data_IF_373684144973
#
_entry.id   IF_373684144973
#
_cell.length_a   1.000
_cell.length_b   1.000
_cell.length_c   1.000
_cell.angle_alpha   90.00
_cell.angle_beta   90.00
_cell.angle_gamma   90.00
#
_symmetry.space_group_name_H-M   'P 1'
#
loop_
_entity.id
_entity.type
_entity.pdbx_description
1 polymer ?
#
# COMPACT_ATOMS: atom_id res chain seq x y z
N UNK A 1 28.77 -69.57 -7.32
CA UNK A 1 27.32 -69.09 -7.89
C UNK A 1 27.31 -67.81 -8.22
N UNK A 2 27.45 -67.19 -9.39
CA UNK A 2 26.72 -66.99 -10.24
C UNK A 2 26.50 -65.52 -10.57
N UNK A 3 26.76 -64.89 -11.74
CA UNK A 3 25.67 -63.89 -12.53
C UNK A 3 26.31 -62.42 -12.61
N UNK A 4 27.36 -62.47 -13.25
CA UNK A 4 27.31 -60.92 -14.21
C UNK A 4 27.16 -59.67 -14.23
N UNK A 5 28.06 -58.55 -14.28
CA UNK A 5 27.71 -57.21 -14.65
C UNK A 5 27.50 -56.30 -16.30
N UNK A 6 27.17 -55.15 -16.26
CA UNK A 6 27.17 -54.51 -17.29
C UNK A 6 25.65 -54.18 -18.34
N UNK A 7 25.46 -52.76 -18.84
CA UNK A 7 26.69 -51.72 -19.13
C UNK A 7 25.87 -50.50 -19.30
N UNK A 8 26.40 -49.81 -19.50
CA UNK A 8 26.59 -48.32 -20.31
C UNK A 8 26.22 -46.78 -20.04
N UNK A 9 27.68 -46.27 -19.85
CA UNK A 9 27.69 -44.74 -19.81
C UNK A 9 27.33 -43.91 -21.40
N UNK A 10 26.70 -42.93 -21.95
CA UNK A 10 26.97 -42.42 -23.48
C UNK A 10 27.94 -41.59 -22.67
N UNK A 11 28.24 -41.43 -24.36
CA UNK A 11 29.56 -40.09 -24.63
C UNK A 11 28.80 -38.87 -25.11
N UNK A 12 29.73 -37.59 -24.85
CA UNK A 12 29.48 -36.62 -25.19
C UNK A 12 29.17 -35.90 -26.96
N UNK A 13 28.30 -34.78 -27.07
CA UNK A 13 27.71 -34.34 -28.28
C UNK A 13 28.88 -33.57 -28.58
N UNK A 14 28.77 -33.46 -29.94
CA UNK A 14 29.37 -32.78 -31.08
C UNK A 14 28.16 -31.98 -32.00
N UNK A 15 28.29 -30.97 -32.48
CA UNK A 15 27.63 -29.80 -33.22
C UNK A 15 27.73 -30.19 -34.80
N UNK A 16 26.42 -30.88 -35.54
CA UNK A 16 27.47 -30.83 -36.67
C UNK A 16 26.06 -29.67 -37.83
N UNK A 17 26.74 -28.88 -38.66
CA UNK A 17 25.89 -27.85 -39.45
C UNK A 17 25.53 -28.71 -40.66
N UNK A 18 23.91 -28.28 -40.86
CA UNK A 18 23.64 -28.57 -41.80
C UNK A 18 22.64 -27.65 -42.55
N UNK A 19 23.17 -26.79 -43.60
CA UNK A 19 22.39 -25.79 -44.57
C UNK A 19 21.35 -26.46 -45.68
N UNK A 20 20.06 -25.97 -46.03
CA UNK A 20 18.74 -26.71 -46.37
C UNK A 20 18.43 -27.12 -48.02
N UNK A 21 17.93 -28.02 -48.28
CA UNK A 21 17.20 -27.79 -49.99
C UNK A 21 15.99 -27.27 -49.36
N UNK A 22 16.53 -25.72 -51.09
CA UNK A 22 15.50 -25.40 -52.01
C UNK A 22 14.43 -26.11 -52.13
N UNK A 23 12.99 -25.38 -52.46
CA UNK A 23 12.07 -25.95 -53.70
C UNK A 23 10.53 -26.06 -53.07
N UNK A 24 9.79 -24.93 -53.51
CA UNK A 24 8.39 -24.75 -53.67
C UNK A 24 8.15 -23.32 -52.95
N UNK A 25 7.82 -22.28 -53.87
CA UNK A 25 7.24 -21.11 -53.47
C UNK A 25 5.75 -21.38 -53.90
N UNK A 26 4.57 -20.47 -53.66
CA UNK A 26 3.29 -20.73 -52.66
C UNK A 26 2.13 -21.19 -53.72
N UNK A 27 1.45 -22.09 -53.33
CA UNK A 27 0.11 -21.49 -53.92
C UNK A 27 -1.37 -21.18 -52.58
N UNK A 28 -1.69 -19.61 -52.76
CA UNK A 28 -3.03 -19.90 -51.29
C UNK A 28 -4.19 -20.44 -52.45
N UNK A 29 -5.30 -20.32 -51.79
CA UNK A 29 -6.41 -20.14 -51.94
C UNK A 29 -7.23 -19.17 -50.57
N UNK A 30 -8.14 -18.34 -51.34
CA UNK A 30 -8.56 -17.41 -50.72
C UNK A 30 -9.78 -17.51 -48.99
N UNK A 31 -10.34 -16.29 -48.36
CA UNK A 31 -10.53 -16.34 -47.27
C UNK A 31 -11.87 -17.14 -46.71
N UNK A 32 -12.24 -17.88 -45.88
CA UNK A 32 -13.13 -18.55 -45.43
C UNK A 32 -12.40 -18.48 -43.48
N UNK A 33 -13.54 -18.07 -42.92
CA UNK A 33 -13.26 -17.10 -41.26
C UNK A 33 -13.73 -18.77 -40.51
N UNK A 34 -12.57 -18.85 -39.74
CA UNK A 34 -13.09 -19.16 -38.20
C UNK A 34 -11.85 -18.74 -36.94
N UNK A 35 -12.34 -17.80 -35.75
CA UNK A 35 -11.25 -17.52 -35.27
C UNK A 35 -10.94 -18.68 -34.55
N UNK A 36 -9.23 -19.13 -34.19
CA UNK A 36 -9.01 -19.99 -32.87
C UNK A 36 -9.49 -18.93 -31.74
N UNK A 37 -10.20 -19.69 -31.01
CA UNK A 37 -10.45 -19.65 -29.34
C UNK A 37 -8.95 -19.82 -28.63
N UNK A 38 -7.91 -18.49 -28.73
CA UNK A 38 -6.77 -18.99 -28.01
C UNK A 38 -6.87 -18.73 -26.54
N UNK A 39 -6.34 -19.45 -25.76
CA UNK A 39 -6.44 -19.21 -24.14
C UNK A 39 -5.23 -18.07 -23.87
N UNK A 40 -5.35 -17.35 -23.36
CA UNK A 40 -3.95 -16.38 -22.92
C UNK A 40 -2.93 -17.13 -21.95
N UNK A 41 -1.83 -16.87 -23.09
CA UNK A 41 -0.95 -17.61 -23.39
C UNK A 41 -0.39 -16.24 -21.25
N UNK A 42 0.18 -17.38 -20.76
CA UNK A 42 1.07 -17.23 -19.65
C UNK A 42 2.16 -16.21 -19.88
N UNK A 43 2.33 -15.32 -20.75
CA UNK A 43 3.27 -14.49 -21.11
C UNK A 43 4.17 -14.06 -19.79
N UNK A 44 5.53 -14.30 -18.85
CA UNK A 44 5.99 -14.15 -18.24
C UNK A 44 6.54 -12.09 -19.33
N UNK A 45 6.14 -11.25 -18.51
CA UNK A 45 6.52 -9.77 -19.15
C UNK A 45 8.02 -9.58 -19.29
N UNK A 46 8.46 -9.51 -20.21
CA UNK A 46 9.83 -9.07 -20.92
C UNK A 46 9.79 -7.76 -19.88
N UNK A 47 11.05 -7.70 -19.27
CA UNK A 47 11.84 -6.58 -18.86
C UNK A 47 12.41 -5.36 -20.15
N UNK A 48 11.29 -4.27 -20.49
CA UNK A 48 11.80 -3.11 -21.03
C UNK A 48 11.14 -3.07 -21.74
N UNK A 49 10.19 -3.50 -21.93
CA UNK A 49 9.21 -2.78 -22.95
C UNK A 49 8.34 -1.75 -22.96
N UNK A 50 8.73 -0.19 -23.39
CA UNK A 50 8.11 1.23 -23.09
C UNK A 50 6.50 0.75 -22.54
N UNK A 51 6.71 1.21 -21.53
CA UNK A 51 4.93 2.00 -21.33
C UNK A 51 4.74 2.27 -22.86
N UNK A 52 3.65 1.96 -23.64
CA UNK A 52 3.05 2.52 -24.58
C UNK A 52 2.19 3.82 -24.23
N UNK A 53 3.43 5.27 -24.71
CA UNK A 53 2.65 6.50 -24.11
C UNK A 53 1.29 6.00 -24.68
N UNK A 54 0.16 6.53 -23.85
CA UNK A 54 -1.21 6.56 -24.35
C UNK A 54 -1.58 7.45 -25.43
N UNK A 55 -0.36 8.65 -25.99
CA UNK A 55 0.19 9.61 -26.65
C UNK A 55 0.56 8.97 -27.80
N UNK A 56 1.04 8.25 -28.57
CA UNK A 56 1.34 7.87 -30.54
C UNK A 56 0.13 7.15 -30.63
N UNK A 57 -0.70 8.33 -31.44
CA UNK A 57 -1.35 7.53 -32.46
C UNK A 57 -1.42 6.52 -33.29
N UNK A 58 -1.56 5.55 -33.28
CA UNK A 58 -1.85 4.79 -33.87
C UNK A 58 -2.71 5.28 -35.45
N UNK A 59 -1.66 5.24 -36.26
CA UNK A 59 -2.44 5.35 -37.71
C UNK A 59 -2.86 4.78 -38.04
N UNK A 60 -4.30 4.37 -38.37
CA UNK A 60 -5.07 3.46 -39.40
C UNK A 60 -3.79 3.12 -40.53
N UNK A 61 -4.03 1.76 -40.91
CA UNK A 61 -3.16 1.45 -41.80
C UNK A 61 -3.69 2.30 -42.90
N UNK A 62 -3.36 2.67 -43.29
CA UNK A 62 -3.11 3.61 -45.48
C UNK A 62 -4.23 2.35 -46.04
N UNK A 63 -5.01 2.91 -47.07
CA UNK A 63 -6.16 1.81 -47.85
C UNK A 63 -5.35 1.88 -48.82
N UNK A 64 -4.76 0.94 -49.67
CA UNK A 64 -4.02 0.14 -50.32
C UNK A 64 -4.62 0.99 -51.43
N UNK A 65 -3.68 1.85 -52.31
CA UNK A 65 -4.06 2.93 -53.20
C UNK A 65 -4.27 1.58 -54.51
N UNK A 66 -4.97 1.15 -55.13
CA UNK A 66 -5.19 0.07 -56.18
C UNK A 66 -3.73 0.70 -57.16
N UNK A 67 -3.59 -0.63 -58.42
CA UNK A 67 -2.35 -0.35 -58.88
C UNK A 67 -2.56 0.23 -60.32
N UNK A 68 -1.41 1.05 -60.06
CA UNK A 68 -1.33 2.04 -61.35
C UNK A 68 -1.92 1.75 -62.72
N UNK A 69 -3.00 2.04 -63.31
CA UNK A 69 -3.30 1.61 -64.33
C UNK A 69 -3.49 3.23 -64.96
N UNK A 70 -3.10 3.50 -66.15
CA UNK A 70 -2.49 5.03 -66.74
C UNK A 70 -3.76 5.77 -66.87
N UNK A 71 -3.80 6.73 -66.11
CA UNK A 71 -4.52 8.17 -66.30
C UNK A 71 -3.99 9.18 -66.72
N UNK A 72 -4.33 9.72 -68.20
CA UNK A 72 -3.99 10.62 -68.46
C UNK A 72 -4.84 12.06 -67.74
N UNK A 73 -3.36 12.82 -67.66
CA UNK A 73 -4.03 14.08 -66.66
C UNK A 73 -4.92 15.05 -67.67
N UNK A 74 -5.89 15.27 -66.39
CA UNK A 74 -6.61 16.47 -67.54
C UNK A 74 -6.00 17.61 -67.39
N UNK A 75 -6.31 18.72 -67.94
CA UNK A 75 -5.96 20.16 -68.11
C UNK A 75 -6.12 20.94 -67.17
N UNK A 76 -4.85 22.26 -67.22
CA UNK A 76 -4.90 22.93 -66.01
C UNK A 76 -6.47 23.87 -66.11
N UNK A 77 -6.88 23.91 -65.05
CA UNK A 77 -7.54 24.98 -64.58
C UNK A 77 -9.09 24.77 -63.17
N UNK A 78 -8.26 24.25 -62.68
CA UNK A 78 -8.99 24.78 -60.88
C UNK A 78 -8.40 24.70 -59.61
N UNK A 79 -8.08 26.31 -59.36
CA UNK A 79 -7.40 26.02 -57.65
C UNK A 79 -8.68 26.28 -56.99
N UNK A 80 -8.55 25.36 -56.19
CA UNK A 80 -8.58 25.49 -54.45
C UNK A 80 -9.42 24.33 -53.97
N UNK A 81 -8.89 23.36 -53.76
CA UNK A 81 -9.42 22.51 -52.89
C UNK A 81 -8.19 21.85 -51.97
N UNK A 82 -7.70 22.48 -50.68
CA UNK A 82 -6.69 22.30 -49.92
C UNK A 82 -6.05 20.49 -50.09
N UNK A 83 -5.07 20.51 -50.27
CA UNK A 83 -4.61 18.88 -50.35
C UNK A 83 -5.22 18.25 -49.07
N UNK A 84 -6.16 16.89 -49.35
CA UNK A 84 -6.33 16.53 -47.91
C UNK A 84 -5.29 15.94 -46.99
N UNK A 85 -4.25 16.18 -47.00
CA UNK A 85 -3.32 16.34 -46.08
C UNK A 85 -3.01 18.00 -44.92
N UNK A 86 -4.10 18.93 -45.15
CA UNK A 86 -4.22 19.94 -44.63
C UNK A 86 -5.29 20.04 -43.23
N UNK A 87 -6.10 18.78 -43.52
CA UNK A 87 -6.66 17.96 -41.90
C UNK A 87 -6.16 17.11 -41.30
N UNK A 88 -4.73 17.40 -41.44
CA UNK A 88 -4.09 16.32 -40.26
C UNK A 88 -3.92 16.96 -39.12
N UNK A 89 -3.82 17.70 -38.51
CA UNK A 89 -3.48 18.63 -37.38
C UNK A 89 -4.96 18.45 -36.75
N UNK A 90 -5.88 17.19 -36.53
CA UNK A 90 -6.99 17.25 -35.62
C UNK A 90 -6.33 17.67 -34.68
N UNK A 91 -6.80 18.44 -33.39
CA UNK A 91 -6.63 17.96 -32.23
C UNK A 91 -6.95 16.91 -31.40
N UNK A 92 -5.43 16.38 -31.57
CA UNK A 92 -5.59 15.08 -30.39
C UNK A 92 -5.94 15.03 -29.49
N UNK A 93 -7.29 14.81 -29.20
CA UNK A 93 -7.90 15.17 -27.84
C UNK A 93 -7.28 14.32 -26.54
N UNK A 94 -6.36 14.46 -25.85
CA UNK A 94 -5.64 13.38 -24.96
C UNK A 94 -6.47 12.79 -24.03
N UNK A 95 -6.16 11.89 -24.45
CA UNK A 95 -6.74 9.95 -24.02
C UNK A 95 -6.39 10.53 -22.46
N UNK A 96 -7.42 10.37 -21.70
CA UNK A 96 -7.22 9.80 -20.04
C UNK A 96 -6.95 8.60 -20.18
N UNK A 97 -6.02 8.65 -19.71
CA UNK A 97 -5.05 7.29 -18.87
C UNK A 97 -6.23 6.67 -18.55
N UNK A 98 -6.91 5.11 -18.21
CA UNK A 98 -7.79 4.45 -17.89
C UNK A 98 -7.03 4.04 -16.49
N UNK A 99 -5.79 4.15 -15.68
CA UNK A 99 -5.31 3.51 -14.40
C UNK A 99 -5.24 4.57 -13.71
N UNK A 100 -5.54 5.81 -13.67
CA UNK A 100 -6.08 7.11 -13.38
C UNK A 100 -7.14 6.53 -12.62
N UNK A 101 -8.06 6.18 -13.58
CA UNK A 101 -9.36 6.26 -13.18
C UNK A 101 -9.66 4.70 -12.15
N UNK A 102 -8.93 3.43 -12.60
CA UNK A 102 -8.75 2.23 -12.05
C UNK A 102 -8.34 2.65 -10.57
N UNK A 103 -7.32 3.37 -10.28
CA UNK A 103 -6.63 3.76 -9.28
C UNK A 103 -7.66 4.38 -8.11
N UNK A 104 -8.26 6.16 -8.59
CA UNK A 104 -9.44 6.54 -7.88
C UNK A 104 -10.15 5.28 -7.27
N UNK A 105 -10.97 4.64 -8.22
CA UNK A 105 -11.79 4.02 -8.17
C UNK A 105 -11.95 2.75 -6.64
N UNK A 106 -10.39 2.52 -7.15
CA UNK A 106 -9.83 0.89 -6.00
C UNK A 106 -10.07 1.74 -4.85
N UNK A 107 -9.24 2.89 -4.52
CA UNK A 107 -8.92 3.95 -3.22
C UNK A 107 -10.40 4.30 -2.92
N UNK A 108 -11.45 4.69 -3.76
CA UNK A 108 -12.51 5.19 -3.56
C UNK A 108 -13.37 3.88 -2.59
N UNK A 109 -13.18 2.62 -3.09
CA UNK A 109 -14.00 1.32 -2.71
C UNK A 109 -13.13 1.30 -1.01
N UNK A 110 -11.87 1.20 -1.07
CA UNK A 110 -10.78 1.65 0.10
C UNK A 110 -11.60 2.35 1.51
N UNK A 111 -11.69 3.36 1.09
CA UNK A 111 -11.62 4.58 1.87
C UNK A 111 -13.37 4.52 2.38
N UNK A 112 -14.40 3.81 1.17
CA UNK A 112 -15.84 3.41 1.82
C UNK A 112 -15.40 2.42 3.24
N UNK A 113 -14.65 1.06 2.99
CA UNK A 113 -14.04 0.45 4.21
C UNK A 113 -13.68 1.18 4.90
N UNK A 114 -12.76 2.47 5.28
CA UNK A 114 -12.69 3.24 5.97
C UNK A 114 -13.41 3.77 6.64
N UNK A 115 -14.48 4.08 6.20
CA UNK A 115 -15.91 5.10 6.52
C UNK A 115 -16.99 4.13 7.57
N UNK A 116 -16.62 3.05 6.35
CA UNK A 116 -17.47 1.84 7.34
C UNK A 116 -16.78 1.46 8.72
N UNK A 117 -15.60 1.30 9.02
CA UNK A 117 -15.25 0.70 10.41
C UNK A 117 -15.70 2.23 11.36
N UNK A 118 -15.58 3.18 10.99
CA UNK A 118 -15.70 4.07 11.95
C UNK A 118 -17.12 4.29 12.29
N UNK A 119 -18.13 3.58 11.32
CA UNK A 119 -19.40 3.59 11.68
C UNK A 119 -20.13 2.33 12.80
N UNK A 120 -19.35 0.84 11.90
CA UNK A 120 -19.39 -0.25 12.92
C UNK A 120 -18.78 0.25 14.33
N UNK A 121 -17.85 1.22 14.90
CA UNK A 121 -17.22 1.10 15.95
C UNK A 121 -18.43 1.62 16.59
N UNK A 122 -18.56 3.33 16.44
CA UNK A 122 -19.79 3.54 16.92
C UNK A 122 -21.15 2.89 16.81
N UNK A 123 -21.32 2.36 15.83
CA UNK A 123 -22.56 1.69 16.20
C UNK A 123 -22.32 0.14 17.29
N UNK A 124 -21.49 -0.64 17.23
CA UNK A 124 -21.26 -1.19 18.04
C UNK A 124 -20.86 -0.56 19.63
N UNK A 125 -19.78 0.01 19.58
CA UNK A 125 -19.96 1.13 20.88
C UNK A 125 -21.30 1.18 21.88
N UNK A 126 -22.25 2.01 21.16
CA UNK A 126 -23.44 2.34 21.30
C UNK A 126 -24.33 1.20 21.64
N UNK A 127 -24.83 0.11 20.95
CA UNK A 127 -25.08 -1.02 21.46
C UNK A 127 -24.87 -2.14 22.88
N UNK A 128 -23.20 -1.80 22.86
CA UNK A 128 -22.81 -2.57 23.65
C UNK A 128 -22.80 -1.72 25.09
N UNK A 129 -22.43 -0.37 24.99
CA UNK A 129 -22.93 0.62 26.42
C UNK A 129 -24.21 0.81 26.67
N UNK A 130 -25.37 0.23 25.59
CA UNK A 130 -27.01 -0.03 25.95
C UNK A 130 -27.43 -0.66 26.74
N UNK A 131 -26.99 -1.98 26.14
CA UNK A 131 -27.01 -3.48 26.61
C UNK A 131 -25.94 -3.32 28.23
N UNK A 132 -25.51 -3.19 28.22
CA UNK A 132 -24.41 -3.29 29.32
C UNK A 132 -25.43 -2.07 30.23
N UNK A 133 -25.27 -1.27 30.00
CA UNK A 133 -26.44 0.01 30.94
C UNK A 133 -27.51 -1.34 31.64
N UNK A 134 -28.72 -1.38 30.52
CA UNK A 134 -29.16 -2.43 30.74
C UNK A 134 -28.78 -3.58 31.75
N UNK A 135 -27.97 -4.45 32.04
CA UNK A 135 -27.41 -5.23 32.79
C UNK A 135 -27.20 -4.32 34.09
N UNK A 136 -27.42 -2.94 34.17
CA UNK A 136 -26.66 -2.32 35.59
C UNK A 136 -25.17 -1.79 35.58
N UNK A 137 -24.39 -2.38 34.31
CA UNK A 137 -23.33 -1.76 34.40
C UNK A 137 -22.80 -0.29 33.94
N UNK A 138 -21.86 0.34 35.23
CA UNK A 138 -21.95 1.90 34.84
C UNK A 138 -20.53 1.99 34.10
N UNK A 139 -20.63 1.76 32.54
CA UNK A 139 -19.48 2.27 31.87
C UNK A 139 -18.76 3.81 31.48
N UNK A 140 -19.35 4.67 32.37
CA UNK A 140 -18.81 5.87 32.57
C UNK A 140 -18.05 5.86 33.82
N UNK A 141 -18.09 5.16 34.83
CA UNK A 141 -17.98 5.27 36.17
C UNK A 141 -16.85 3.98 36.34
N UNK A 142 -16.54 2.93 35.48
CA UNK A 142 -15.51 1.79 35.08
C UNK A 142 -14.80 2.10 34.25
N UNK A 143 -13.71 2.72 34.32
CA UNK A 143 -12.54 2.62 33.46
C UNK A 143 -11.90 1.53 33.17
N UNK A 144 -11.82 0.03 33.74
CA UNK A 144 -11.76 -1.36 33.34
C UNK A 144 -12.67 -1.80 32.37
N UNK A 145 -13.82 -1.33 32.58
CA UNK A 145 -14.63 -2.27 31.65
C UNK A 145 -14.98 -1.64 30.40
N UNK A 146 -14.67 -0.02 30.81
CA UNK A 146 -14.62 0.67 29.22
C UNK A 146 -13.41 0.51 28.09
N UNK A 147 -12.60 0.16 29.35
CA UNK A 147 -11.08 -0.16 28.32
C UNK A 147 -10.74 -1.67 27.89
N UNK A 148 -11.68 -2.59 28.21
CA UNK A 148 -11.93 -3.89 28.01
C UNK A 148 -13.11 -3.85 26.87
N UNK A 149 -13.74 -3.20 27.02
CA UNK A 149 -14.77 -3.07 25.67
C UNK A 149 -14.00 -2.22 24.84
N UNK A 150 -13.55 -1.25 24.73
CA UNK A 150 -12.75 -0.41 23.45
C UNK A 150 -11.83 -1.21 23.02
N UNK A 151 -11.07 -2.46 23.90
CA UNK A 151 -10.12 -3.17 23.48
C UNK A 151 -10.95 -4.30 22.64
N UNK A 152 -12.10 -4.75 22.72
CA UNK A 152 -12.58 -5.62 22.02
C UNK A 152 -12.86 -4.96 20.63
N UNK A 153 -13.89 -4.01 20.45
CA UNK A 153 -14.48 -3.66 19.78
C UNK A 153 -13.74 -2.46 18.31
N UNK A 154 -12.60 -2.14 18.71
CA UNK A 154 -12.07 -1.63 17.82
C UNK A 154 -11.08 -2.29 16.62
N UNK A 155 -10.61 -3.74 17.27
CA UNK A 155 -9.69 -4.48 16.32
C UNK A 155 -11.36 -5.24 15.16
N UNK A 156 -12.50 -5.75 15.85
CA UNK A 156 -13.07 -6.32 15.34
C UNK A 156 -14.06 -5.02 14.31
N UNK A 157 -14.24 -3.65 14.64
CA UNK A 157 -14.86 -2.91 13.43
C UNK A 157 -13.51 -2.58 12.71
N UNK A 158 -12.23 -2.90 13.04
CA UNK A 158 -11.24 -2.78 11.70
C UNK A 158 -11.28 -3.25 11.12
N UNK A 159 -11.54 -4.68 11.30
CA UNK A 159 -10.99 -5.95 10.39
C UNK A 159 -12.58 -6.09 9.34
N UNK A 160 -13.65 -6.00 10.17
CA UNK A 160 -14.88 -6.30 9.28
C UNK A 160 -15.18 -5.81 7.91
N UNK A 161 -14.99 -4.31 7.51
CA UNK A 161 -15.12 -4.16 6.30
C UNK A 161 -14.73 -4.22 5.39
N UNK A 162 -13.22 -4.60 5.74
CA UNK A 162 -12.57 -4.98 4.70
C UNK A 162 -12.38 -6.33 4.55
N UNK A 163 -12.71 -7.55 5.41
CA UNK A 163 -13.23 -9.05 5.44
C UNK A 163 -14.50 -9.03 4.28
N UNK A 164 -15.06 -7.99 5.16
CA UNK A 164 -16.36 -8.27 3.66
C UNK A 164 -16.18 -8.02 2.28
N UNK A 165 -15.10 -6.80 2.08
CA UNK A 165 -14.13 -6.45 1.07
C UNK A 165 -13.42 -7.02 -0.21
N UNK A 166 -12.93 -8.25 0.72
CA UNK A 166 -12.60 -9.23 0.39
C UNK A 166 -13.15 -10.41 -0.17
N UNK A 167 -14.10 -10.88 1.00
CA UNK A 167 -15.30 -11.88 0.28
C UNK A 167 -15.95 -11.79 -0.80
N UNK A 168 -16.66 -10.64 -0.61
CA UNK A 168 -17.39 -9.73 -2.15
C UNK A 168 -16.99 -9.72 -3.57
N UNK A 169 -15.44 -9.42 -2.77
CA UNK A 169 -14.88 -9.05 -3.84
C UNK A 169 -14.32 -10.58 -5.28
N UNK A 170 -14.08 -11.70 -4.03
CA UNK A 170 -13.80 -12.87 -4.39
C UNK A 170 -12.15 -13.10 -4.44
N UNK A 171 -11.48 -12.52 -3.74
CA UNK A 171 -9.80 -12.00 -3.96
C UNK A 171 -8.95 -12.95 -3.21
N UNK A 172 -8.15 -13.18 -3.83
CA UNK A 172 -7.01 -14.36 -3.18
C UNK A 172 -6.73 -13.64 -1.84
N UNK A 173 -6.54 -14.14 -0.84
CA UNK A 173 -5.90 -13.90 0.19
C UNK A 173 -4.47 -13.69 0.46
N UNK A 174 -3.81 -14.86 -0.68
CA UNK A 174 -2.75 -14.96 -0.99
C UNK A 174 -1.93 -14.09 -1.56
N UNK A 175 -2.42 -13.52 -2.34
CA UNK A 175 -1.83 -11.78 -3.27
C UNK A 175 -1.77 -10.71 -2.35
N UNK A 176 -3.15 -10.69 -1.19
CA UNK A 176 -3.26 -9.56 -0.15
C UNK A 176 -2.38 -9.48 1.06
N UNK A 177 -2.07 -10.73 1.65
CA UNK A 177 -1.47 -11.39 2.83
C UNK A 177 0.16 -11.91 2.81
N UNK A 178 0.62 -11.45 2.20
CA UNK A 178 2.09 -11.96 2.39
C UNK A 178 3.36 -12.40 3.58
N UNK A 179 3.78 -13.22 3.03
CA UNK A 179 4.77 -13.83 4.53
C UNK A 179 5.94 -14.33 4.18
N UNK A 180 6.21 -14.22 3.31
CA UNK A 180 7.90 -14.07 2.58
C UNK A 180 9.09 -14.44 3.74
N UNK A 181 9.69 -15.06 3.56
CA UNK A 181 10.48 -15.49 4.46
C UNK A 181 12.09 -14.29 4.36
N UNK A 182 12.24 -14.00 5.24
CA UNK A 182 13.09 -12.29 5.15
C UNK A 182 14.58 -13.16 5.87
N UNK A 183 14.63 -13.73 6.65
CA UNK A 183 15.69 -14.42 7.70
C UNK A 183 15.65 -13.87 8.90
N UNK A 184 16.27 -14.60 10.35
CA UNK A 184 15.60 -14.01 11.47
C UNK A 184 16.94 -12.09 11.43
N UNK A 185 18.19 -12.61 11.22
CA UNK A 185 18.88 -11.45 11.36
C UNK A 185 18.57 -10.51 10.60
N UNK A 186 18.17 -10.39 9.18
CA UNK A 186 18.02 -9.22 8.05
C UNK A 186 16.66 -8.83 8.76
N UNK A 187 15.67 -9.60 9.22
CA UNK A 187 14.23 -8.96 9.77
C UNK A 187 14.69 -8.47 10.77
N UNK A 188 15.10 -8.68 11.98
CA UNK A 188 15.24 -8.10 13.28
C UNK A 188 15.99 -6.64 12.61
N UNK A 189 17.07 -6.70 11.82
CA UNK A 189 17.40 -5.38 11.92
C UNK A 189 16.38 -4.20 11.03
N UNK A 190 15.89 -4.78 9.89
CA UNK A 190 14.47 -4.18 8.85
C UNK A 190 13.78 -3.53 10.48
N UNK A 191 13.20 -4.26 11.35
CA UNK A 191 12.90 -3.91 12.33
C UNK A 191 13.42 -2.95 13.13
N UNK A 192 14.56 -3.48 14.05
CA UNK A 192 14.90 -2.45 14.57
C UNK A 192 15.36 -1.06 13.73
N UNK A 193 15.38 -0.77 12.97
CA UNK A 193 15.53 0.19 11.59
C UNK A 193 14.01 0.71 11.32
N UNK A 194 13.28 0.02 11.12
CA UNK A 194 11.98 0.83 10.84
C UNK A 194 11.59 0.90 12.22
N UNK A 195 11.78 0.74 13.45
CA UNK A 195 11.50 1.35 14.80
C UNK A 195 11.93 2.72 15.09
N UNK A 196 13.25 3.07 15.02
CA UNK A 196 13.90 4.09 14.72
C UNK A 196 13.51 4.93 14.22
N UNK A 197 13.30 4.86 12.69
CA UNK A 197 12.76 6.21 11.94
C UNK A 197 10.74 5.96 12.16
N UNK A 198 10.59 5.41 13.03
CA UNK A 198 9.31 5.51 13.08
C UNK A 198 8.85 6.95 14.28
N UNK A 199 10.18 6.24 15.38
CA UNK A 199 10.19 7.06 16.87
C UNK A 199 10.83 8.54 16.76
N UNK A 200 11.54 8.34 15.59
CA UNK A 200 11.99 9.66 15.09
C UNK A 200 11.30 10.96 14.07
N UNK A 201 9.88 9.78 13.96
CA UNK A 201 8.84 10.58 13.20
C UNK A 201 8.04 11.31 14.32
N UNK A 202 8.15 10.89 15.62
CA UNK A 202 7.53 11.94 16.42
C UNK A 202 8.07 12.99 16.84
N UNK A 203 9.66 13.46 16.36
CA UNK A 203 9.90 14.89 16.27
C UNK A 203 9.15 15.92 15.46
N UNK A 204 8.90 15.80 14.28
CA UNK A 204 8.02 16.71 13.72
C UNK A 204 6.87 16.52 14.14
N UNK A 205 6.16 15.88 14.39
CA UNK A 205 4.71 15.78 14.83
C UNK A 205 4.90 16.60 16.80
N UNK A 206 5.84 16.55 17.32
CA UNK A 206 5.87 17.38 18.83
C UNK A 206 6.05 18.38 18.24
N UNK A 207 6.96 18.56 17.14
CA UNK A 207 7.58 20.18 16.97
C UNK A 207 5.65 20.86 16.09
N UNK A 208 5.46 20.31 15.49
CA UNK A 208 3.74 20.63 14.69
C UNK A 208 2.74 20.91 16.63
N UNK A 209 2.49 19.88 17.17
CA UNK A 209 1.92 19.83 18.48
C UNK A 209 2.41 21.23 18.90
N UNK A 210 3.57 21.62 19.72
CA UNK A 210 4.16 22.68 19.64
C UNK A 210 3.47 23.94 19.42
N UNK A 211 4.00 24.34 17.97
CA UNK A 211 3.61 25.52 17.13
C UNK A 211 1.80 25.49 16.79
N UNK A 212 0.99 24.43 17.03
CA UNK A 212 -0.53 24.62 16.88
C UNK A 212 -0.81 24.90 18.32
N UNK A 213 -0.32 24.72 19.49
CA UNK A 213 -0.55 24.41 20.97
C UNK A 213 -0.46 26.52 21.10
N UNK A 214 0.44 26.72 20.75
CA UNK A 214 0.90 28.34 21.11
C UNK A 214 -0.01 29.06 20.28
N UNK A 215 -1.28 28.74 19.77
CA UNK A 215 -2.30 29.04 18.59
C UNK A 215 -4.03 28.70 19.12
N UNK A 216 -3.46 27.68 20.86
CA UNK A 216 -4.97 27.45 21.10
C UNK A 216 -5.19 26.13 21.10
N UNK A 217 -4.68 25.39 20.33
CA UNK A 217 -4.97 24.05 19.74
C UNK A 217 -4.73 22.53 20.78
N UNK A 218 -5.55 21.83 21.36
CA UNK A 218 -5.61 20.94 22.37
C UNK A 218 -5.65 19.78 22.37
N UNK A 219 -4.54 18.60 22.04
CA UNK A 219 -4.94 17.58 21.19
C UNK A 219 -5.81 16.80 22.34
N UNK A 220 -6.72 15.80 21.89
CA UNK A 220 -7.68 15.21 22.43
C UNK A 220 -6.89 13.84 23.51
N UNK A 221 -6.09 13.50 23.35
CA UNK A 221 -4.88 12.44 23.83
C UNK A 221 -4.78 13.27 25.28
N UNK A 222 -4.52 14.92 25.30
CA UNK A 222 -3.75 15.27 26.85
C UNK A 222 -5.20 15.41 27.67
N UNK A 223 -5.83 14.69 27.93
CA UNK A 223 -6.90 14.70 28.64
C UNK A 223 -7.89 13.57 29.59
N UNK A 224 -7.10 12.84 28.58
CA UNK A 224 -7.45 11.21 29.38
C UNK A 224 -6.48 10.56 30.47
N UNK A 225 -6.73 10.85 31.89
CA UNK A 225 -6.28 10.33 32.82
C UNK A 225 -6.76 8.78 32.65
N UNK A 226 -5.02 8.17 32.18
CA UNK A 226 -5.22 6.79 32.40
C UNK A 226 -4.82 6.47 33.88
N UNK A 227 -5.90 5.73 34.16
CA UNK A 227 -6.34 5.16 35.65
C UNK A 227 -4.96 4.05 35.42
N UNK A 228 -4.01 4.30 36.57
CA UNK A 228 -2.37 3.67 36.67
C UNK A 228 -2.77 2.55 37.22
N UNK A 229 -3.08 1.54 36.80
CA UNK A 229 -3.46 0.19 37.58
C UNK A 229 -2.51 -1.03 36.39
N UNK A 230 -2.31 -2.23 37.43
CA UNK A 230 -1.66 -2.87 36.59
C UNK A 230 -2.52 -3.69 35.59
N UNK A 231 -4.07 -4.25 35.96
CA UNK A 231 -5.16 -4.50 35.19
C UNK A 231 -5.00 -3.50 34.27
N UNK A 232 -5.52 -2.26 33.81
CA UNK A 232 -5.42 -1.59 32.78
C UNK A 232 -4.39 -1.72 31.91
N UNK A 233 -2.63 -1.50 32.65
CA UNK A 233 -1.71 -2.04 31.57
C UNK A 233 -1.49 -3.13 30.84
N UNK A 234 -2.17 -4.22 31.37
CA UNK A 234 -2.10 -5.35 30.73
C UNK A 234 -3.26 -5.25 29.59
N UNK A 235 -4.34 -4.78 29.93
CA UNK A 235 -5.29 -4.55 28.38
C UNK A 235 -5.08 -3.63 27.87
N UNK A 236 -4.16 -2.68 27.91
CA UNK A 236 -3.88 -1.46 27.30
C UNK A 236 -2.66 -2.66 26.28
N UNK A 237 -2.06 -2.68 26.83
CA UNK A 237 -0.74 -3.49 26.44
C UNK A 237 -1.21 -4.94 25.55
N UNK A 238 -1.97 -5.39 25.62
CA UNK A 238 -2.95 -6.64 24.82
C UNK A 238 -3.33 -5.72 23.93
N UNK A 239 -4.33 -5.02 23.82
CA UNK A 239 -4.74 -3.92 23.01
C UNK A 239 -4.15 -3.41 22.00
N UNK A 240 -3.52 -2.38 22.67
CA UNK A 240 -2.89 -1.04 21.64
C UNK A 240 -1.53 -1.73 21.08
N UNK A 241 -0.88 -2.57 21.78
CA UNK A 241 0.49 -2.83 21.34
C UNK A 241 0.72 -4.49 20.53
N UNK A 242 -0.68 -5.19 20.41
CA UNK A 242 -0.55 -6.69 19.99
C UNK A 242 -1.88 -6.26 19.02
N UNK A 243 -3.13 -6.44 19.33
CA UNK A 243 -4.26 -6.66 18.73
C UNK A 243 -4.62 -5.60 17.73
N UNK A 244 -4.64 -4.32 18.10
CA UNK A 244 -4.54 -2.94 17.18
C UNK A 244 -3.34 -3.10 16.03
N UNK A 245 -2.13 -3.35 15.85
CA UNK A 245 -1.05 -3.31 15.04
C UNK A 245 -1.19 -4.23 13.92
N UNK A 246 -1.67 -5.73 14.65
CA UNK A 246 -2.02 -7.01 13.76
C UNK A 246 -3.31 -6.74 12.38
N UNK A 247 -4.43 -6.43 13.46
CA UNK A 247 -5.59 -5.70 12.15
C UNK A 247 -5.24 -4.74 11.74
N UNK A 248 -4.69 -3.09 12.18
CA UNK A 248 -4.18 -2.52 11.21
C UNK A 248 -3.14 -2.78 9.91
N UNK A 249 -2.16 -3.60 10.10
CA UNK A 249 -1.06 -4.32 9.23
C UNK A 249 -2.21 -4.84 8.17
N UNK A 250 -2.92 -5.85 8.63
CA UNK A 250 -3.72 -6.59 7.90
C UNK A 250 -4.57 -5.94 7.33
N UNK A 251 -4.99 -4.88 7.40
CA UNK A 251 -5.73 -4.05 7.26
C UNK A 251 -5.09 -2.82 6.07
N UNK A 252 -4.52 -2.35 6.22
CA UNK A 252 -3.43 -1.37 5.48
C UNK A 252 -2.49 -1.50 4.38
N UNK A 253 -1.87 -2.90 5.26
CA UNK A 253 -0.55 -3.44 4.35
C UNK A 253 -0.86 -4.62 3.54
N UNK A 254 -2.00 -5.62 4.19
CA UNK A 254 -2.78 -6.64 3.56
C UNK A 254 -3.64 -5.90 2.40
N UNK A 255 -4.49 -5.08 2.88
CA UNK A 255 -5.88 -4.90 1.74
C UNK A 255 -5.47 -3.58 0.45
N UNK A 256 -5.34 -2.56 1.84
CA UNK A 256 -5.16 -1.26 1.03
C UNK A 256 -3.91 -1.09 -0.02
N UNK A 257 -2.44 -1.60 0.31
CA UNK A 257 -1.94 -1.28 -0.27
C UNK A 257 -1.67 -2.23 -1.29
N UNK A 258 -1.89 -3.45 -1.11
CA UNK A 258 -2.19 -4.61 -2.33
C UNK A 258 -3.17 -4.22 -2.71
N UNK A 259 -4.07 -3.80 -2.95
CA UNK A 259 -5.18 -3.23 -3.41
C UNK A 259 -4.66 -2.44 -4.79
N UNK A 260 -3.99 -1.17 -4.34
CA UNK A 260 -3.17 -0.20 -4.90
C UNK A 260 -1.83 -0.98 -5.72
N UNK A 261 -1.29 -1.99 -5.35
CA UNK A 261 0.22 -2.19 -5.89
C UNK A 261 -0.16 -2.79 -7.35
N UNK A 262 -1.08 -2.77 -7.74
CA UNK A 262 -1.75 -3.04 -9.19
C UNK A 262 -1.05 -2.17 -9.98
N UNK A 263 -1.41 -0.47 -9.56
CA UNK A 263 -1.02 0.68 -10.11
C UNK A 263 0.13 1.10 -9.90
N UNK A 264 1.13 0.65 -9.04
CA UNK A 264 2.69 0.64 -8.82
C UNK A 264 2.59 0.29 -7.27
N UNK A 265 4.09 0.17 -7.05
CA UNK A 265 3.99 -0.22 -5.67
C UNK A 265 4.61 1.04 -5.06
N UNK A 266 5.25 2.21 -5.82
CA UNK A 266 5.05 3.69 -5.41
C UNK A 266 3.94 4.26 -4.93
N UNK A 267 2.99 4.81 -5.71
CA UNK A 267 1.71 4.67 -5.59
C UNK A 267 1.16 4.07 -5.06
N UNK A 268 1.41 2.79 -4.04
CA UNK A 268 0.49 1.93 -3.16
C UNK A 268 1.40 2.12 -1.57
N UNK A 269 2.63 1.92 -2.06
CA UNK A 269 3.03 3.00 -0.71
C UNK A 269 2.74 4.25 -0.81
N UNK A 270 2.28 5.62 -0.87
CA UNK A 270 2.25 6.35 -0.63
C UNK A 270 0.71 6.59 -0.74
N UNK A 271 0.29 6.09 -1.25
CA UNK A 271 -1.10 5.71 -0.99
C UNK A 271 -2.23 5.36 0.35
N UNK A 272 -1.04 4.30 0.67
CA UNK A 272 -1.50 3.30 1.66
C UNK A 272 -1.21 4.35 3.17
N UNK A 273 -0.10 5.02 2.63
CA UNK A 273 0.16 5.42 3.98
C UNK A 273 -0.69 6.93 3.95
N UNK A 274 -1.13 7.65 3.08
CA UNK A 274 -2.06 8.62 3.11
C UNK A 274 -3.05 8.29 3.51
N UNK A 275 -4.02 6.81 3.27
CA UNK A 275 -5.09 6.75 4.23
C UNK A 275 -4.84 6.28 5.62
N UNK A 276 -3.89 5.71 5.67
CA UNK A 276 -3.60 5.31 7.31
C UNK A 276 -3.21 6.54 7.91
N UNK A 277 -2.25 7.41 7.53
CA UNK A 277 -2.41 8.57 7.95
C UNK A 277 -3.81 9.56 8.15
N UNK A 278 -4.51 9.87 7.56
CA UNK A 278 -5.53 10.64 7.96
C UNK A 278 -7.24 10.06 8.61
N UNK A 279 -6.91 8.23 8.57
CA UNK A 279 -7.97 7.95 9.78
C UNK A 279 -7.40 7.92 11.15
N UNK A 280 -6.24 8.42 11.19
CA UNK A 280 -6.44 8.95 13.05
C UNK A 280 -6.62 10.21 13.51
N UNK A 281 -7.30 11.11 12.42
CA UNK A 281 -8.30 12.26 13.12
C UNK A 281 -7.68 13.29 13.27
N UNK A 282 -6.53 13.07 14.50
CA UNK A 282 -6.00 14.47 15.13
C UNK A 282 -4.69 14.80 14.45
N UNK A 283 -4.32 16.08 13.62
CA UNK A 283 -3.28 16.46 12.94
C UNK A 283 -2.29 16.22 13.22
N UNK A 284 -1.80 16.29 14.78
CA UNK A 284 -0.25 15.55 14.94
C UNK A 284 -0.03 14.25 14.96
N UNK A 285 -1.33 13.92 15.71
CA UNK A 285 -1.02 12.11 15.13
C UNK A 285 -0.86 11.50 13.64
N UNK A 286 -1.64 12.01 12.34
CA UNK A 286 -1.63 12.42 11.15
C UNK A 286 -0.43 12.49 10.31
N UNK A 287 0.56 13.19 10.97
CA UNK A 287 1.79 13.36 11.05
C UNK A 287 2.63 12.09 10.96
N UNK A 288 2.97 12.01 12.44
CA UNK A 288 3.76 10.09 12.45
C UNK A 288 3.32 9.45 12.10
N UNK A 289 1.98 9.25 12.15
CA UNK A 289 0.99 8.39 11.31
C UNK A 289 1.31 7.95 9.71
N UNK A 290 1.37 9.41 9.10
CA UNK A 290 1.56 9.41 7.81
C UNK A 290 3.22 8.97 7.32
N UNK A 291 4.49 9.19 8.62
CA UNK A 291 5.69 9.01 8.72
C UNK A 291 6.02 7.03 8.91
N UNK A 292 5.17 6.68 9.78
CA UNK A 292 5.05 5.29 10.08
C UNK A 292 4.16 4.76 8.80
N UNK A 293 3.30 5.44 8.45
CA UNK A 293 2.62 4.91 7.19
C UNK A 293 3.43 4.33 5.55
N UNK A 294 4.71 5.44 5.80
CA UNK A 294 5.33 5.36 4.67
C UNK A 294 6.91 4.09 5.23
N UNK A 295 7.19 4.45 5.89
CA UNK A 295 8.10 3.80 6.60
C UNK A 295 7.53 1.95 6.31
N UNK A 296 6.17 1.48 6.98
CA UNK A 296 5.69 -0.03 6.74
C UNK A 296 5.23 -0.37 5.26
N UNK A 297 4.93 0.66 4.63
CA UNK A 297 4.48 0.55 3.15
C UNK A 297 5.90 -0.03 2.34
N UNK A 298 6.78 0.91 2.54
CA UNK A 298 8.61 0.51 2.21
C UNK A 298 8.59 -0.73 2.20
N UNK A 299 8.25 -0.86 3.88
CA UNK A 299 9.19 -2.45 4.51
C UNK A 299 7.88 -3.56 4.05
N UNK A 300 6.70 -3.56 4.03
CA UNK A 300 6.01 -4.67 3.37
C UNK A 300 6.23 -4.39 2.21
N UNK A 301 6.48 -3.91 1.01
CA UNK A 301 7.29 -3.41 -0.08
C UNK A 301 8.54 -4.24 -0.70
N UNK A 302 9.56 -4.03 0.40
CA UNK A 302 10.91 -4.51 0.68
C UNK A 302 10.96 -6.03 0.57
N UNK A 303 10.43 -6.50 1.73
CA UNK A 303 10.32 -7.72 2.39
C UNK A 303 9.37 -8.77 2.39
N UNK A 304 7.88 -8.38 1.63
CA UNK A 304 6.72 -9.07 1.15
C UNK A 304 6.51 -10.03 2.73
N UNK A 305 6.61 -8.89 4.13
CA UNK A 305 6.30 -10.04 5.17
C UNK A 305 5.53 -9.21 5.62
N UNK A 306 4.21 -9.14 5.98
CA UNK A 306 3.47 -8.29 7.18
C UNK A 306 4.38 -8.65 8.51
N UNK A 307 4.44 -9.57 8.85
CA UNK A 307 5.32 -9.52 10.49
C UNK A 307 6.20 -8.63 11.32
N UNK A 308 7.13 -8.36 9.51
CA UNK A 308 7.75 -7.43 9.69
C UNK A 308 7.31 -5.80 10.10
N UNK A 309 6.17 -5.69 9.77
CA UNK A 309 5.57 -4.28 10.03
C UNK A 309 5.17 -4.55 11.28
N UNK A 310 3.94 -5.69 11.37
CA UNK A 310 3.24 -5.73 12.69
C UNK A 310 4.26 -5.63 13.97
N UNK A 311 5.70 -6.44 13.80
CA UNK A 311 6.56 -6.37 14.74
C UNK A 311 7.20 -4.53 14.88
N UNK A 312 6.99 -3.76 14.04
CA UNK A 312 7.37 -2.63 14.57
C UNK A 312 6.44 -1.85 14.82
N UNK A 313 5.13 -1.65 14.49
CA UNK A 313 4.10 -1.16 14.89
C UNK A 313 3.34 -1.62 16.29
N UNK A 314 3.61 -2.76 16.37
CA UNK A 314 3.51 -3.35 17.71
C UNK A 314 4.35 -3.18 18.85
N UNK A 315 5.99 -2.88 18.36
CA UNK A 315 6.88 -2.15 19.14
C UNK A 315 6.64 -1.04 19.97
N UNK A 316 6.56 -0.07 18.41
CA UNK A 316 6.16 0.96 18.50
C UNK A 316 5.18 1.74 19.57
N UNK A 317 4.01 0.83 19.39
CA UNK A 317 3.19 1.41 20.19
C UNK A 317 3.09 0.48 21.68
N UNK A 318 3.47 -0.47 22.13
CA UNK A 318 4.71 -1.35 23.34
C UNK A 318 5.23 -0.03 23.97
N UNK A 319 6.05 0.72 23.28
CA UNK A 319 6.92 1.85 23.47
C UNK A 319 6.14 2.74 24.46
N UNK A 320 5.03 3.38 23.92
CA UNK A 320 4.05 4.54 23.97
C UNK A 320 2.94 3.74 25.18
N UNK A 321 2.81 2.50 25.30
CA UNK A 321 1.78 1.76 26.54
C UNK A 321 3.13 2.06 27.86
N UNK A 322 4.17 1.50 27.49
CA UNK A 322 5.12 1.68 28.62
C UNK A 322 5.10 2.92 28.87
N UNK A 323 5.45 4.12 28.48
CA UNK A 323 5.78 5.24 28.71
C UNK A 323 4.10 5.48 29.45
N UNK A 324 3.11 5.69 29.26
CA UNK A 324 1.84 5.91 29.81
C UNK A 324 1.97 5.25 31.17
N UNK A 325 2.17 3.84 31.21
CA UNK A 325 2.37 3.14 32.35
C UNK A 325 3.52 3.62 33.53
N UNK A 326 4.67 4.44 33.20
CA UNK A 326 5.41 4.39 33.91
C UNK A 326 5.75 4.56 35.13
N UNK A 327 4.85 4.84 35.85
CA UNK A 327 4.79 5.45 37.37
C UNK A 327 4.21 3.98 37.59
N UNK A 328 4.05 2.95 37.27
CA UNK A 328 3.91 1.46 37.95
C UNK A 328 4.81 1.22 37.71
N UNK A 329 6.87 1.49 36.61
CA UNK A 329 7.55 0.75 37.38
C UNK A 329 8.59 1.31 37.77
N UNK A 330 8.28 2.63 37.90
CA UNK A 330 9.68 3.65 38.32
C UNK A 330 8.94 4.52 39.23
N UNK A 331 9.97 5.19 40.15
CA UNK A 331 9.60 6.29 40.70
C UNK A 331 9.56 7.19 40.26
N UNK A 332 8.62 8.56 40.62
CA UNK A 332 8.42 9.71 39.76
C UNK A 332 9.69 10.33 39.75
N UNK A 333 11.00 10.29 40.42
CA UNK A 333 12.09 10.81 40.39
C UNK A 333 13.17 10.65 39.07
N UNK A 334 12.79 9.47 39.31
CA UNK A 334 13.39 8.53 37.61
C UNK A 334 12.50 8.56 36.31
N UNK A 335 11.07 8.89 36.29
CA UNK A 335 10.00 8.98 35.07
C UNK A 335 10.82 9.31 33.94
N UNK A 336 11.19 10.52 34.58
CA UNK A 336 11.94 11.69 33.10
C UNK A 336 13.10 11.13 32.37
N UNK A 337 13.79 10.24 33.11
CA UNK A 337 14.99 10.47 32.78
C UNK A 337 14.66 8.67 32.36
N UNK A 338 14.16 7.86 32.55
CA UNK A 338 13.96 6.31 32.22
C UNK A 338 12.58 6.86 30.87
N UNK A 339 11.98 7.62 30.88
CA UNK A 339 10.65 7.88 29.46
C UNK A 339 11.74 8.84 28.09
N UNK A 340 12.90 9.35 28.70
CA UNK A 340 14.56 9.28 27.62
C UNK A 340 14.88 8.43 27.13
N UNK A 341 15.17 7.73 27.82
CA UNK A 341 15.98 6.49 27.92
C UNK A 341 15.39 5.49 26.97
N UNK A 342 13.41 5.37 26.99
CA UNK A 342 12.65 4.48 26.50
C UNK A 342 12.83 4.76 24.56
N UNK A 343 12.78 6.20 24.47
CA UNK A 343 13.38 6.57 23.08
C UNK A 343 14.33 6.73 22.83
N UNK A 344 15.72 6.86 23.16
CA UNK A 344 16.94 7.13 23.27
C UNK A 344 17.55 5.51 22.69
N UNK A 345 17.44 4.54 23.20
CA UNK A 345 18.21 3.30 23.25
C UNK A 345 17.59 2.67 21.98
N UNK A 346 15.99 2.39 21.93
CA UNK A 346 15.58 2.00 20.99
C UNK A 346 16.01 2.83 19.39
N UNK A 347 16.41 4.14 19.21
CA UNK A 347 16.76 4.72 18.36
C UNK A 347 18.26 4.34 17.77
N UNK A 348 18.94 4.65 18.82
CA UNK A 348 20.40 4.09 18.62
C UNK A 348 20.49 2.92 18.49
N UNK A 349 19.69 2.17 18.58
CA UNK A 349 19.73 0.72 18.32
C UNK A 349 19.36 0.16 16.68
N UNK A 350 18.48 0.99 16.43
CA UNK A 350 17.64 1.23 15.44
C UNK A 350 18.69 2.12 14.06
N UNK A 351 19.55 2.77 14.41
CA UNK A 351 20.50 3.32 13.63
C UNK A 351 21.34 2.63 13.22
N UNK A 352 22.07 1.52 14.24
CA UNK A 352 23.44 0.88 14.08
C UNK A 352 22.57 -0.39 13.46
N UNK A 353 21.58 -0.79 13.04
CA UNK A 353 20.49 -1.53 12.52
C UNK A 353 20.69 -1.54 10.73
N UNK A 354 20.44 0.32 11.02
CA UNK A 354 20.49 0.46 9.89
C UNK A 354 22.00 0.42 9.15
N UNK A 355 22.48 0.69 9.74
CA UNK A 355 24.34 0.65 9.14
C UNK A 355 24.73 -0.60 8.71
N UNK A 356 24.22 -1.31 9.66
CA UNK A 356 24.70 -3.28 9.83
C UNK A 356 24.04 -3.46 8.44
N UNK A 357 22.55 -2.87 8.03
CA UNK A 357 21.75 -3.66 6.85
C UNK A 357 22.29 -2.70 5.51
N UNK A 358 23.43 -1.50 5.46
CA UNK A 358 24.00 -1.03 4.17
C UNK A 358 25.26 -1.82 4.00
N UNK A 359 26.09 -2.14 5.69
CA UNK A 359 27.00 -2.80 4.97
C UNK A 359 27.17 -4.23 5.05
N UNK A 360 26.34 -5.32 5.25
CA UNK A 360 26.03 -6.06 4.94
C UNK A 360 24.64 -6.84 3.96
N UNK A 361 23.53 -5.97 3.70
CA UNK A 361 22.71 -6.23 2.62
C UNK A 361 22.40 -5.37 2.31
N UNK A 362 23.04 -4.42 1.60
CA UNK A 362 22.91 -3.42 0.77
C UNK A 362 22.12 -4.38 -0.55
N UNK A 363 22.25 -5.38 -1.02
CA UNK A 363 21.44 -5.63 -2.30
C UNK A 363 20.10 -5.55 -1.82
N UNK A 364 20.14 -6.28 -0.63
CA UNK A 364 18.35 -6.34 0.28
C UNK A 364 17.99 -5.43 0.19
N UNK A 365 18.54 -4.04 0.89
CA UNK A 365 18.60 -2.82 1.24
C UNK A 365 17.57 -1.79 0.21
N UNK A 366 18.79 -1.72 -0.84
CA UNK A 366 18.94 -1.02 -2.14
C UNK A 366 18.50 -1.16 -3.36
N UNK A 367 17.93 -2.45 -3.14
CA UNK A 367 17.51 -3.06 -4.58
C UNK A 367 16.19 -2.40 -5.23
N UNK A 368 16.18 -2.22 -6.52
CA UNK A 368 14.23 -1.77 -6.90
C UNK A 368 13.00 -2.43 -6.20
N UNK A 369 12.03 -1.80 -5.78
CA UNK A 369 11.01 -2.55 -5.31
C UNK A 369 10.47 -3.12 -6.36
N UNK A 370 9.73 -4.17 -6.32
CA UNK A 370 9.18 -5.01 -7.19
C UNK A 370 7.80 -4.60 -7.51
N UNK A 371 7.87 -4.59 -9.01
CA UNK A 371 6.30 -4.32 -9.61
C UNK A 371 5.71 -5.20 -9.62
N UNK A 372 4.65 -5.06 -9.60
CA UNK A 372 2.87 -5.58 -9.95
C UNK A 372 2.63 -6.10 -11.63
N UNK A 373 3.15 -4.32 -12.37
CA UNK A 373 3.08 -4.04 -13.58
C UNK A 373 3.91 -3.39 -14.22
N UNK A 374 4.24 -4.06 -15.33
CA UNK A 374 5.46 -3.19 -16.34
C UNK A 374 4.98 -2.09 -16.61
N UNK A 375 3.75 -1.46 -16.19
CA UNK A 375 3.64 0.45 -15.99
C UNK A 375 3.09 0.87 -15.37
N UNK A 376 3.52 0.87 -14.13
CA UNK A 376 3.01 1.82 -13.02
C UNK A 376 2.95 3.15 -13.25
N UNK A 377 1.76 4.01 -12.30
CA UNK A 377 1.56 5.08 -12.51
C UNK A 377 2.71 5.73 -11.97
N UNK A 378 2.81 7.09 -12.65
CA UNK A 378 3.97 7.95 -12.08
C UNK A 378 2.93 8.95 -11.54
N UNK A 379 4.37 9.58 -10.40
CA UNK A 379 3.54 10.13 -9.43
C UNK A 379 2.87 11.26 -10.01
N UNK A 380 2.72 12.15 -11.03
CA UNK A 380 1.40 13.38 -11.50
C UNK A 380 0.65 12.49 -12.10
N UNK A 381 0.49 10.84 -12.25
CA UNK A 381 -1.00 10.53 -12.31
C UNK A 381 -1.83 9.87 -10.95
N UNK A 382 -0.84 8.92 -10.23
CA UNK A 382 -1.30 8.73 -9.17
C UNK A 382 -1.62 9.42 -8.00
N UNK A 383 -0.91 11.06 -7.77
CA UNK A 383 -1.73 12.19 -7.30
C UNK A 383 -2.94 12.61 -8.53
N UNK A 384 -2.89 12.84 -9.56
CA UNK A 384 -4.37 12.78 -10.13
C UNK A 384 -5.30 11.98 -9.65
N UNK A 385 -4.76 10.63 -9.42
CA UNK A 385 -5.95 9.18 -9.22
C UNK A 385 -6.52 9.82 -7.77
N UNK A 386 -5.91 10.38 -6.71
CA UNK A 386 -5.87 11.07 -5.27
C UNK A 386 -6.83 12.06 -5.38
N UNK A 387 -6.17 12.91 -6.22
CA UNK A 387 -7.51 14.19 -6.74
C UNK A 387 -8.78 14.04 -6.79
N UNK A 388 -8.96 12.84 -7.68
CA UNK A 388 -10.16 12.44 -7.67
C UNK A 388 -10.73 11.58 -7.32
N UNK A 389 -10.25 11.14 -6.13
CA UNK A 389 -11.46 10.15 -4.84
C UNK A 389 -11.98 10.99 -3.76
N UNK A 390 -13.31 11.08 -3.97
CA UNK A 390 -14.29 12.24 -3.32
C UNK A 390 -14.10 11.21 -1.68
N UNK A 391 -14.35 9.82 -1.79
CA UNK A 391 -14.32 9.39 -0.44
C UNK A 391 -12.59 9.72 0.23
N UNK A 392 -11.67 9.67 -0.08
CA UNK A 392 -9.90 10.18 0.41
C UNK A 392 -10.71 12.34 1.09
N UNK A 393 -11.41 12.60 0.17
CA UNK A 393 -11.37 14.22 0.50
C UNK A 393 -12.28 13.93 1.99
N UNK A 394 -13.43 13.33 1.51
CA UNK A 394 -14.42 13.57 2.53
C UNK A 394 -13.78 12.77 3.95
N UNK A 395 -13.06 12.03 4.01
CA UNK A 395 -12.13 11.82 5.62
C UNK A 395 -11.24 12.53 5.80
N UNK A 396 -10.32 13.23 4.65
CA UNK A 396 -9.80 14.76 5.44
C UNK A 396 -10.58 16.11 5.54
N UNK A 397 -11.99 16.25 4.83
CA UNK A 397 -12.70 16.98 5.61
C UNK A 397 -12.90 16.63 7.24
N UNK A 398 -13.45 15.35 7.56
CA UNK A 398 -13.67 15.33 8.64
C UNK A 398 -12.69 14.78 10.06
N UNK A 399 -11.25 14.77 9.41
CA UNK A 399 -10.18 15.17 10.12
C UNK A 399 -9.97 16.40 10.00
N UNK A 400 -10.02 17.33 9.27
CA UNK A 400 -9.68 18.72 9.27
C UNK A 400 -10.41 19.58 10.21
N UNK A 401 -12.08 19.33 10.10
CA UNK A 401 -13.24 19.65 11.29
C UNK A 401 -12.74 18.99 12.23
N UNK A 402 -12.20 17.91 12.77
CA UNK A 402 -12.26 17.36 13.70
C UNK A 402 -11.01 18.13 14.66
N UNK A 403 -9.97 18.40 14.19
CA UNK A 403 -8.62 19.22 14.01
C UNK A 403 -9.32 20.36 14.53
N UNK A 404 -9.93 21.37 13.39
CA UNK A 404 -10.27 22.56 13.88
C UNK A 404 -11.30 22.58 15.39
N UNK A 405 -11.99 21.45 15.77
CA UNK A 405 -12.74 21.56 16.57
C UNK A 405 -11.83 21.39 18.35
N UNK A 406 -10.82 20.98 18.09
CA UNK A 406 -9.73 20.83 19.24
C UNK A 406 -8.82 22.25 19.42
N UNK A 407 -9.61 23.47 18.56
CA UNK A 407 -8.88 24.40 19.21
C UNK A 407 -10.11 25.50 20.28
N UNK A 408 -9.33 25.96 21.25
CA UNK A 408 -9.80 26.51 22.17
C UNK A 408 -9.60 28.15 22.64
#
# INVERSE_FOLDING_TARGET
MNQTPAPGSPPPFQPVQGQPPQGWSPQAPAPGGTAPQGQPAQGQPAQGQPCAPWAQPQWAPQPAWPPQGNWAAPAQGWTGYPPAYALGQGWAVPRKDPRVKGASQTLNRLCLCVLAQTVFSLFWSFCASLFLGMLGADLLGDDLGYLLLTAALVPLSTALPFVVYLAVGRRDLREYLRFEKVGFLPGLLFVLAGLAICLLGNYPAFFLQDLLGAIGYQPASGGVETSLSWSSFWVDLLSTAVLVPVMEELVFRGVVFSGLRKFGTGFAVVGSALVFGVVHMDVTNVLFALVAGLVFGWLYARTGNLWVTVAIHGLNNGLAVVGAYLGLFVPQSAAGLVNQLLLAVPIALGILALGLLFLFYREKLLAPLAQLTPCPLEAAAGGKALARTPLFWAIVLVMVWYTVSLFV
#
